data_IF_671709342449
#
_entry.id   IF_671709342449
#
_cell.length_a   1.000
_cell.length_b   1.000
_cell.length_c   1.000
_cell.angle_alpha   90.00
_cell.angle_beta   90.00
_cell.angle_gamma   90.00
#
_symmetry.space_group_name_H-M   'P 1'
#
loop_
_entity.id
_entity.type
_entity.pdbx_description
1 polymer ?
#
# COMPACT_ATOMS: atom_id res chain seq x y z
N UNK A 1 -14.84 -7.45 14.78
CA UNK A 1 -13.80 -7.89 15.59
C UNK A 1 -13.19 -6.63 16.20
N UNK A 2 -13.26 -6.25 17.38
CA UNK A 2 -12.07 -4.74 18.01
C UNK A 2 -10.84 -5.18 18.62
N UNK A 3 -10.34 -6.49 17.72
CA UNK A 3 -8.61 -6.89 19.06
C UNK A 3 -7.64 -6.20 19.06
N UNK A 4 -7.12 -5.86 19.88
CA UNK A 4 -5.56 -5.35 19.63
C UNK A 4 -5.00 -5.24 18.60
N UNK A 5 -5.16 -6.60 18.44
CA UNK A 5 -4.36 -7.00 17.48
C UNK A 5 -4.51 -6.54 16.01
N UNK A 6 -6.10 -6.49 15.74
CA UNK A 6 -6.32 -5.45 14.05
C UNK A 6 -5.90 -3.89 14.46
N UNK A 7 -6.03 -3.68 15.46
CA UNK A 7 -5.65 -1.96 15.33
C UNK A 7 -4.52 -1.67 15.34
N UNK A 8 -3.28 -2.68 16.09
CA UNK A 8 -1.91 -2.17 15.42
C UNK A 8 -1.56 -2.84 14.47
N UNK A 9 -2.48 -3.70 13.61
CA UNK A 9 -2.39 -3.94 12.05
C UNK A 9 -3.02 -2.78 11.43
N UNK A 10 -3.89 -2.23 11.64
CA UNK A 10 -4.44 -1.23 11.28
C UNK A 10 -3.73 0.14 11.37
N UNK A 11 -2.43 0.41 12.41
CA UNK A 11 -1.91 1.64 12.53
C UNK A 11 -0.52 0.93 12.13
N UNK A 12 0.00 -0.20 12.16
CA UNK A 12 1.32 -0.65 11.27
C UNK A 12 0.77 -0.08 9.76
N UNK A 13 0.08 -0.51 9.03
CA UNK A 13 -0.27 -0.26 7.54
C UNK A 13 -0.53 0.64 7.25
N UNK A 14 -1.28 2.13 8.41
CA UNK A 14 -1.30 3.46 7.54
C UNK A 14 -0.39 4.26 8.31
N UNK A 15 0.33 4.11 8.83
CA UNK A 15 1.68 4.38 8.90
C UNK A 15 2.43 3.85 8.08
N UNK A 16 2.52 3.19 7.64
CA UNK A 16 3.73 2.88 6.33
C UNK A 16 3.03 3.58 5.07
N UNK A 17 1.85 3.40 5.03
CA UNK A 17 1.12 4.38 3.49
C UNK A 17 1.60 5.47 4.01
N UNK A 18 1.69 6.02 4.85
CA UNK A 18 2.04 8.12 5.10
C UNK A 18 3.37 7.90 4.76
N UNK A 19 4.14 7.18 5.56
CA UNK A 19 5.72 7.06 4.98
C UNK A 19 5.76 7.33 4.08
N UNK A 20 5.62 6.07 3.14
CA UNK A 20 5.89 6.03 1.59
C UNK A 20 5.02 6.98 0.72
N UNK A 21 3.95 6.98 1.18
CA UNK A 21 2.62 8.29 0.30
C UNK A 21 4.17 9.78 0.16
N UNK A 22 4.12 10.44 1.36
CA UNK A 22 5.19 11.51 2.15
C UNK A 22 6.40 11.36 0.99
N UNK A 23 7.31 10.03 1.32
CA UNK A 23 8.57 9.46 0.19
C UNK A 23 8.30 10.15 -0.83
N UNK A 24 7.12 9.70 -1.66
CA UNK A 24 6.55 10.45 -2.90
C UNK A 24 6.76 11.72 -3.47
N UNK A 25 6.71 12.62 -2.53
CA UNK A 25 6.48 13.90 -2.74
C UNK A 25 8.14 14.49 -2.58
N UNK A 26 8.35 14.28 -1.15
CA UNK A 26 9.69 14.36 -0.48
C UNK A 26 11.24 14.01 -0.35
N UNK A 27 11.32 12.79 -1.35
CA UNK A 27 12.28 11.98 -1.53
C UNK A 27 13.29 11.87 -0.52
N UNK A 28 12.69 11.76 0.83
CA UNK A 28 13.33 11.33 1.94
C UNK A 28 14.09 9.65 2.47
N UNK A 29 13.32 8.65 1.41
CA UNK A 29 13.93 7.59 1.58
C UNK A 29 15.00 7.42 0.51
N UNK A 30 16.24 6.59 1.09
CA UNK A 30 17.01 6.39 -0.03
C UNK A 30 16.56 5.37 -1.50
N UNK A 31 16.71 5.86 -2.34
CA UNK A 31 16.72 4.79 -3.71
C UNK A 31 17.12 3.30 -3.01
N UNK A 32 15.92 2.32 -3.45
CA UNK A 32 16.78 0.80 -3.45
C UNK A 32 17.89 0.73 -4.30
N UNK A 33 18.51 -0.12 -4.51
CA UNK A 33 19.44 -0.85 -5.58
C UNK A 33 18.26 -1.90 -6.09
N UNK A 34 18.05 -1.06 -7.59
CA UNK A 34 16.77 -2.19 -8.18
C UNK A 34 17.92 -3.27 -9.60
N UNK A 35 17.49 -4.15 -9.71
CA UNK A 35 18.08 -5.25 -10.98
C UNK A 35 17.66 -4.10 -12.11
N UNK A 36 17.99 -4.34 -13.69
CA UNK A 36 17.72 -3.42 -14.47
C UNK A 36 16.62 -3.55 -15.05
N UNK A 37 16.16 -4.56 -15.29
CA UNK A 37 14.70 -4.50 -15.75
C UNK A 37 13.79 -3.70 -14.63
N UNK A 38 13.91 -3.84 -13.03
CA UNK A 38 12.69 -3.04 -12.26
C UNK A 38 13.45 -1.42 -12.33
N UNK A 39 14.60 -1.48 -12.64
CA UNK A 39 15.15 0.29 -12.85
C UNK A 39 14.47 0.93 -14.40
N UNK A 40 14.17 0.03 -15.18
CA UNK A 40 14.00 0.68 -16.44
C UNK A 40 12.35 0.72 -16.53
N UNK A 41 11.74 -0.03 -15.90
CA UNK A 41 9.77 0.03 -15.52
C UNK A 41 10.03 1.26 -14.74
N UNK A 42 10.40 1.21 -13.20
CA UNK A 42 10.55 2.54 -12.50
C UNK A 42 10.42 3.93 -13.05
N UNK A 43 11.58 3.94 -14.11
CA UNK A 43 12.17 5.30 -14.42
C UNK A 43 11.17 5.64 -15.52
N UNK A 44 10.68 4.71 -16.16
CA UNK A 44 9.22 4.60 -17.27
C UNK A 44 8.40 5.32 -16.64
N UNK A 45 8.37 4.76 -15.72
CA UNK A 45 6.76 5.45 -14.50
C UNK A 45 6.98 6.63 -14.44
N UNK A 46 8.25 6.80 -13.77
CA UNK A 46 8.68 8.18 -13.04
C UNK A 46 8.16 9.44 -14.43
N UNK A 47 9.12 8.97 -15.44
CA UNK A 47 8.94 10.24 -16.74
C UNK A 47 7.82 9.98 -17.32
N UNK A 48 6.96 9.38 -16.58
CA UNK A 48 5.16 9.63 -17.19
C UNK A 48 4.71 10.90 -16.37
N UNK A 49 5.63 11.51 -15.02
CA UNK A 49 4.88 12.61 -14.58
C UNK A 49 3.51 12.60 -13.68
N UNK A 50 2.79 11.66 -13.74
CA UNK A 50 1.72 10.98 -13.07
C UNK A 50 1.26 10.31 -12.19
N UNK A 51 2.51 8.78 -12.30
CA UNK A 51 2.14 7.67 -11.51
C UNK A 51 2.38 7.64 -9.93
N UNK A 52 3.54 8.15 -9.48
CA UNK A 52 4.14 8.33 -8.93
C UNK A 52 3.51 9.35 -7.72
N UNK A 53 3.03 10.54 -8.58
CA UNK A 53 2.49 11.17 -7.30
C UNK A 53 0.75 11.27 -7.07
N UNK A 54 0.33 10.43 -8.30
CA UNK A 54 -1.43 9.55 -7.94
C UNK A 54 -0.88 8.91 -7.18
N UNK A 55 0.10 7.96 -6.83
CA UNK A 55 0.17 6.70 -5.75
C UNK A 55 0.48 7.35 -4.58
N UNK A 56 0.92 8.28 -4.69
CA UNK A 56 1.43 9.27 -3.23
C UNK A 56 0.51 9.79 -2.50
N UNK A 57 -0.69 10.29 -2.99
CA UNK A 57 -1.91 10.76 -3.20
C UNK A 57 -2.89 9.72 -2.25
N UNK A 58 -2.74 8.59 -2.89
CA UNK A 58 -3.50 7.24 -2.74
C UNK A 58 -3.08 6.84 -1.37
N UNK A 59 -2.13 6.75 -1.29
CA UNK A 59 -1.67 6.23 -0.06
C UNK A 59 -1.49 6.96 1.07
N UNK A 60 -1.33 8.48 1.21
CA UNK A 60 -1.59 9.84 2.10
C UNK A 60 -3.02 9.28 2.50
N UNK A 61 -3.80 9.17 1.44
CA UNK A 61 -5.56 8.97 1.89
C UNK A 61 -5.78 7.89 2.73
N UNK A 62 -5.04 6.69 2.52
CA UNK A 62 -5.35 5.45 2.81
C UNK A 62 -4.63 5.28 4.39
N UNK A 63 -3.62 5.80 4.47
CA UNK A 63 -2.93 6.13 5.35
C UNK A 63 -3.68 6.96 6.87
N UNK A 64 -4.19 8.45 5.84
CA UNK A 64 -4.70 9.45 6.93
C UNK A 64 -5.98 8.40 7.53
N UNK A 65 -6.92 7.78 6.57
CA UNK A 65 -8.41 7.17 7.15
C UNK A 65 -7.89 5.89 8.04
N UNK A 66 -7.09 5.11 7.95
CA UNK A 66 -6.55 4.02 8.31
C UNK A 66 -6.37 4.91 10.31
N UNK A 67 -5.48 5.57 9.93
CA UNK A 67 -4.78 6.44 11.69
C UNK A 67 -5.88 6.95 12.10
N UNK A 68 -6.61 7.20 11.74
CA UNK A 68 -7.75 8.33 12.08
C UNK A 68 -9.08 7.03 12.30
N UNK A 69 -8.87 6.12 11.69
CA UNK A 69 -9.71 5.23 12.01
C UNK A 69 -10.98 5.27 11.11
N UNK A 70 -11.22 6.38 10.34
CA UNK A 70 -12.45 6.65 9.59
C UNK A 70 -12.57 6.45 8.20
N UNK A 71 -13.65 5.85 7.64
CA UNK A 71 -13.96 4.97 6.62
C UNK A 71 -13.10 4.20 5.90
N UNK A 72 -12.61 3.13 7.37
CA UNK A 72 -11.50 2.25 7.30
C UNK A 72 -11.84 0.99 6.03
N UNK A 73 -12.60 0.67 5.58
CA UNK A 73 -13.35 0.13 4.65
C UNK A 73 -13.36 0.27 2.89
N UNK A 74 -13.20 1.74 2.83
CA UNK A 74 -13.12 2.20 1.89
C UNK A 74 -11.67 2.32 1.86
N UNK A 75 -10.55 2.69 2.90
CA UNK A 75 -8.96 2.54 2.69
C UNK A 75 -8.70 1.36 2.07
N UNK A 76 -9.24 0.48 2.76
CA UNK A 76 -8.61 -0.77 2.34
C UNK A 76 -8.85 -1.21 0.70
N UNK A 77 -10.00 -0.63 0.68
CA UNK A 77 -10.02 -0.90 -1.07
C UNK A 77 -9.28 -0.32 -2.28
N UNK A 78 -8.88 1.32 -1.47
CA UNK A 78 -7.72 1.99 -2.39
C UNK A 78 -6.91 0.81 -2.70
N UNK A 79 -6.13 0.40 -1.29
CA UNK A 79 -5.02 -0.45 -1.12
C UNK A 79 -4.94 -2.08 -1.98
N UNK A 80 -6.12 -2.40 -2.13
CA UNK A 80 -6.29 -3.28 -2.93
C UNK A 80 -5.03 -3.72 -4.41
N UNK A 81 -5.50 -2.52 -5.25
CA UNK A 81 -4.86 -2.92 -6.56
C UNK A 81 -3.36 -2.56 -6.49
N UNK A 82 -3.27 -1.62 -5.15
CA UNK A 82 -1.55 -1.60 -4.78
C UNK A 82 -0.65 -2.49 -4.44
N UNK A 83 -1.55 -3.33 -3.81
CA UNK A 83 -0.99 -4.61 -3.30
C UNK A 83 -1.22 -5.63 -4.35
N UNK A 84 -1.96 -5.50 -4.94
CA UNK A 84 -1.51 -6.64 -6.04
C UNK A 84 -0.35 -6.15 -7.28
N UNK A 85 -0.19 -5.05 -7.52
CA UNK A 85 1.10 -4.18 -8.45
C UNK A 85 1.65 -4.67 -7.33
N UNK A 86 2.46 -4.19 -6.36
CA UNK A 86 3.57 -4.28 -5.49
C UNK A 86 4.36 -5.87 -5.84
N UNK A 87 3.25 -6.91 -5.18
CA UNK A 87 3.49 -8.02 -5.10
C UNK A 87 3.65 -8.59 -6.78
N UNK A 88 3.21 -8.55 -7.88
CA UNK A 88 3.42 -8.51 -9.06
C UNK A 88 4.83 -7.88 -9.43
N UNK A 89 4.79 -6.78 -9.72
CA UNK A 89 6.21 -6.13 -9.44
C UNK A 89 7.59 -7.04 -8.95
N UNK A 90 7.59 -7.18 -7.54
CA UNK A 90 8.33 -7.65 -6.96
C UNK A 90 9.01 -9.76 -7.49
N UNK A 91 7.62 -9.93 -7.61
CA UNK A 91 7.86 -11.60 -8.06
C UNK A 91 8.55 -11.44 -9.71
N UNK A 92 8.18 -10.25 -10.37
CA UNK A 92 8.81 -10.33 -11.70
C UNK A 92 10.18 -9.66 -12.24
N UNK A 93 9.91 -8.65 -11.20
CA UNK A 93 11.15 -7.66 -11.89
C UNK A 93 12.09 -7.23 -10.68
N UNK A 94 11.89 -7.65 -8.93
CA UNK A 94 12.51 -7.31 -7.87
C UNK A 94 12.00 -8.21 -6.95
N UNK A 95 12.55 -9.67 -6.86
CA UNK A 95 12.64 -10.94 -6.25
C UNK A 95 12.91 -10.22 -5.21
N UNK A 96 14.08 -9.71 -4.54
CA UNK A 96 14.54 -9.47 -3.40
C UNK A 96 13.93 -8.59 -2.39
N UNK A 97 13.43 -8.19 -2.72
CA UNK A 97 12.06 -7.00 -2.25
C UNK A 97 10.42 -7.49 -2.05
N UNK A 98 10.36 -9.04 -2.45
CA UNK A 98 8.90 -9.57 -2.16
C UNK A 98 8.41 -9.77 -1.15
N UNK A 99 9.33 -9.76 0.30
CA UNK A 99 9.14 -10.19 1.55
C UNK A 99 8.29 -8.90 2.00
N UNK A 100 8.53 -7.58 1.52
CA UNK A 100 8.06 -6.84 1.88
C UNK A 100 6.69 -6.09 1.11
N UNK A 101 6.74 -7.08 0.12
CA UNK A 101 5.43 -6.43 -0.48
C UNK A 101 4.12 -7.43 0.16
N UNK A 102 4.48 -8.81 0.11
CA UNK A 102 3.87 -9.99 0.79
C UNK A 102 3.39 -9.32 2.11
N UNK A 103 4.15 -8.73 3.52
CA UNK A 103 4.01 -7.94 4.28
C UNK A 103 2.85 -7.00 4.30
N UNK A 104 2.56 -6.48 3.04
CA UNK A 104 2.03 -5.19 2.91
C UNK A 104 0.45 -5.45 2.52
N UNK A 105 0.57 -6.51 1.48
CA UNK A 105 -0.42 -7.17 0.95
C UNK A 105 -1.44 -8.34 1.92
N UNK A 106 -0.67 -8.74 3.14
CA UNK A 106 -0.95 -9.83 3.62
C UNK A 106 -2.06 -8.82 5.03
N UNK A 107 -1.10 -7.99 5.29
CA UNK A 107 -1.84 -6.94 6.48
C UNK A 107 -3.14 -6.14 6.04
N UNK A 108 -3.10 -5.77 4.67
CA UNK A 108 -4.61 -5.48 3.87
C UNK A 108 -5.74 -6.44 3.66
N UNK A 109 -4.97 -7.32 3.50
CA UNK A 109 -5.92 -8.80 3.37
C UNK A 109 -6.60 -9.30 5.03
N UNK A 110 -5.85 -9.43 5.62
CA UNK A 110 -6.21 -9.42 6.76
C UNK A 110 -7.07 -7.95 7.61
N UNK A 111 -6.71 -7.87 7.15
CA UNK A 111 -7.68 -5.99 8.09
C UNK A 111 -8.77 -5.71 6.89
N UNK A 112 -9.08 -6.80 5.95
CA UNK A 112 -10.34 -6.35 4.97
C UNK A 112 -10.85 -7.72 5.47
N UNK A 113 -10.26 -8.54 5.96
CA UNK A 113 -11.36 -9.78 6.41
C UNK A 113 -11.55 -9.35 7.75
N UNK A 114 -10.98 -9.24 8.39
CA UNK A 114 -11.10 -8.73 9.93
C UNK A 114 -12.61 -7.40 9.90
N UNK A 115 -12.26 -7.07 8.31
CA UNK A 115 -13.63 -5.70 8.15
C UNK A 115 -14.56 -6.93 7.65
N UNK A 116 -14.96 -7.67 6.98
CA UNK A 116 -15.82 -8.72 6.14
C UNK A 116 -16.81 -7.90 6.05
N UNK A 117 -17.52 -8.05 7.18
CA UNK A 117 -19.53 -7.49 7.77
C UNK A 117 -19.53 -5.92 6.87
N UNK A 118 -18.29 -5.13 7.19
CA UNK A 118 -18.62 -3.85 6.57
C UNK A 118 -18.86 -4.18 5.13
N UNK A 119 -18.02 -5.15 4.59
CA UNK A 119 -18.06 -5.17 2.72
C UNK A 119 -19.10 -5.87 2.29
N UNK A 120 -19.93 -6.59 3.19
CA UNK A 120 -21.03 -7.59 2.53
C UNK A 120 -22.18 -6.49 1.98
N UNK A 121 -22.41 -4.88 2.14
CA UNK A 121 -23.28 -4.33 1.32
C UNK A 121 -22.81 -4.18 0.33
N UNK A 122 -21.50 -3.97 0.21
CA UNK A 122 -21.14 -3.90 -1.53
C UNK A 122 -21.89 -4.91 -2.58
N UNK A 123 -22.18 -6.33 -1.80
CA UNK A 123 -22.83 -7.35 -3.02
C UNK A 123 -24.24 -7.94 -2.52
N UNK A 124 -24.63 -6.87 -1.97
CA UNK A 124 -26.16 -7.28 -1.39
C UNK A 124 -27.47 -6.32 -2.45
#
# INVERSE_FOLDING_TARGET
>A
MNSKVTTIAQYVLGVAMLIFGLNKFFGFMPAPDLPLKAKIFMTALDSSGYIFPLLGVFYILAGILLVTKKAIPFALLILVPVSINIVAFHLKLDPKGVLFALIIATLNGYLIYAHWDRFKSLFN
#
